data_IF_017841796841
#
_entry.id   IF_017841796841
#
_cell.length_a   1.000
_cell.length_b   1.000
_cell.length_c   1.000
_cell.angle_alpha   90.00
_cell.angle_beta   90.00
_cell.angle_gamma   90.00
#
_symmetry.space_group_name_H-M   'P 1'
#
loop_
_entity.id
_entity.type
_entity.pdbx_description
1 polymer ?
#
# COMPACT_ATOMS: atom_id res chain seq x y z
N UNK A 1 41.88 -29.29 79.27
CA UNK A 1 42.64 -28.90 78.19
C UNK A 1 40.94 -29.33 77.10
N UNK A 2 40.21 -27.81 77.12
CA UNK A 2 38.67 -28.40 76.47
C UNK A 2 39.29 -28.25 75.04
N UNK A 3 38.54 -28.38 74.43
CA UNK A 3 38.58 -29.01 72.85
C UNK A 3 36.90 -28.05 72.14
N UNK A 4 37.20 -26.91 71.38
CA UNK A 4 35.56 -26.51 71.33
C UNK A 4 35.35 -26.33 69.53
N UNK A 5 33.98 -26.46 69.58
CA UNK A 5 33.15 -26.58 68.46
C UNK A 5 33.92 -27.36 66.98
N UNK A 6 33.34 -27.93 67.08
CA UNK A 6 32.60 -28.67 65.57
C UNK A 6 31.79 -27.38 64.80
N UNK A 7 31.88 -27.12 63.94
CA UNK A 7 31.46 -26.70 62.46
C UNK A 7 31.48 -27.49 61.65
N UNK A 8 29.79 -28.13 61.36
CA UNK A 8 29.82 -28.39 59.96
C UNK A 8 29.45 -27.88 59.09
N UNK A 9 30.50 -28.15 57.77
CA UNK A 9 30.43 -27.61 56.42
C UNK A 9 29.49 -28.45 55.67
N UNK A 10 28.20 -27.87 55.62
CA UNK A 10 27.53 -28.08 54.44
C UNK A 10 28.37 -27.87 52.92
N UNK A 11 28.98 -28.65 52.24
CA UNK A 11 29.28 -28.81 50.87
C UNK A 11 28.10 -29.35 50.31
N UNK A 12 27.58 -27.59 49.80
CA UNK A 12 26.30 -27.94 49.04
C UNK A 12 26.93 -28.23 47.36
N UNK A 13 26.96 -29.69 46.63
CA UNK A 13 27.42 -29.97 45.54
C UNK A 13 26.73 -29.20 44.83
N UNK A 14 27.22 -28.24 44.05
CA UNK A 14 26.41 -27.33 43.28
C UNK A 14 26.77 -28.49 41.70
N UNK A 15 25.32 -29.26 41.11
CA UNK A 15 25.61 -29.97 40.50
C UNK A 15 25.73 -28.91 38.96
N UNK A 16 26.46 -29.35 38.68
CA UNK A 16 27.19 -28.19 37.03
C UNK A 16 25.90 -29.51 36.35
N UNK A 17 24.90 -28.23 36.37
CA UNK A 17 23.69 -29.07 34.75
C UNK A 17 24.86 -28.57 33.93
N UNK A 18 25.02 -29.79 32.98
CA UNK A 18 25.47 -29.89 31.99
C UNK A 18 24.84 -29.32 30.80
N UNK A 19 25.43 -27.99 30.58
CA UNK A 19 24.61 -27.16 29.53
C UNK A 19 24.92 -28.28 28.09
N UNK A 20 24.23 -28.86 27.44
CA UNK A 20 24.18 -29.58 26.65
C UNK A 20 24.63 -28.70 25.02
N UNK A 21 25.85 -28.94 24.41
CA UNK A 21 26.63 -27.65 23.46
C UNK A 21 25.06 -27.88 22.25
N UNK A 22 24.98 -26.74 21.61
CA UNK A 22 23.97 -26.47 20.83
C UNK A 22 24.58 -27.56 19.82
N UNK A 23 23.80 -28.62 19.08
CA UNK A 23 24.40 -29.28 18.01
C UNK A 23 24.89 -28.92 16.70
N UNK A 24 25.77 -28.79 16.05
CA UNK A 24 25.70 -27.94 14.77
C UNK A 24 24.56 -28.25 14.06
N UNK A 25 24.22 -26.76 13.15
CA UNK A 25 23.42 -27.29 11.93
C UNK A 25 24.12 -28.25 10.78
N UNK A 26 23.10 -29.26 10.96
CA UNK A 26 23.00 -30.43 9.90
C UNK A 26 22.72 -29.65 8.79
N UNK A 27 22.82 -28.71 8.13
CA UNK A 27 23.00 -28.32 6.84
C UNK A 27 24.25 -27.24 7.07
N UNK A 28 25.05 -27.19 6.22
CA UNK A 28 25.97 -26.60 6.15
C UNK A 28 26.08 -25.19 5.92
N UNK A 29 26.53 -24.24 7.07
CA UNK A 29 26.38 -22.68 6.95
C UNK A 29 26.70 -21.98 5.78
N UNK A 30 26.33 -21.30 4.81
CA UNK A 30 26.82 -20.69 4.08
C UNK A 30 27.52 -21.23 2.35
N UNK A 31 26.76 -21.87 1.93
CA UNK A 31 27.29 -21.24 0.33
C UNK A 31 26.92 -20.05 -0.27
N UNK A 32 27.71 -20.17 -1.78
CA UNK A 32 27.68 -18.77 -2.19
C UNK A 32 25.85 -18.28 -2.55
N UNK A 33 25.26 -19.76 -2.64
CA UNK A 33 23.91 -19.78 -2.98
C UNK A 33 23.10 -19.22 -1.89
N UNK A 34 22.96 -19.56 -1.22
CA UNK A 34 22.35 -18.57 0.11
C UNK A 34 22.32 -16.89 0.24
N UNK A 35 23.48 -16.77 -0.09
CA UNK A 35 23.87 -15.01 -0.01
C UNK A 35 23.41 -14.57 -0.91
N UNK A 36 23.28 -15.23 -2.43
CA UNK A 36 22.66 -14.69 -3.48
C UNK A 36 21.50 -14.44 -3.25
N UNK A 37 20.77 -15.32 -2.64
CA UNK A 37 18.98 -15.73 -2.51
C UNK A 37 18.53 -14.25 -1.26
N UNK A 38 19.80 -14.15 -0.32
CA UNK A 38 19.11 -13.38 0.46
C UNK A 38 19.24 -11.71 -0.11
N UNK A 39 20.31 -11.45 -1.22
CA UNK A 39 20.05 -10.28 -1.87
C UNK A 39 18.82 -10.58 -2.71
N UNK A 40 18.83 -11.09 -3.48
CA UNK A 40 17.36 -11.34 -4.32
C UNK A 40 16.39 -10.90 -3.54
N UNK A 41 15.81 -11.72 -2.16
CA UNK A 41 15.27 -11.43 -1.68
C UNK A 41 14.78 -10.10 -0.84
N UNK A 42 16.12 -9.38 -0.49
CA UNK A 42 16.30 -8.11 -0.32
C UNK A 42 15.72 -6.87 -0.96
N UNK A 43 15.87 -7.17 -2.28
CA UNK A 43 15.74 -6.48 -3.75
C UNK A 43 14.19 -6.56 -4.39
N UNK A 44 13.98 -7.83 -3.93
CA UNK A 44 12.31 -8.19 -3.73
C UNK A 44 11.63 -7.36 -2.85
N UNK A 45 11.60 -7.74 -1.90
CA UNK A 45 10.92 -6.54 -0.28
C UNK A 45 11.11 -5.08 -0.59
N UNK A 46 12.36 -4.66 -1.23
CA UNK A 46 12.44 -3.72 -1.11
C UNK A 46 11.69 -3.01 -2.64
N UNK A 47 11.10 -3.90 -3.41
CA UNK A 47 10.22 -3.28 -4.53
C UNK A 47 9.10 -3.14 -4.41
N UNK A 48 8.65 -4.57 -3.65
CA UNK A 48 7.45 -4.79 -2.97
C UNK A 48 6.75 -3.84 -2.01
N UNK A 49 7.73 -2.59 -1.16
CA UNK A 49 7.36 -1.73 -0.23
C UNK A 49 6.95 -0.86 -0.69
N UNK A 50 8.07 -0.41 -1.80
CA UNK A 50 8.02 0.79 -2.28
C UNK A 50 6.71 0.75 -3.63
N UNK A 51 6.61 -0.06 -4.10
CA UNK A 51 5.16 -0.50 -5.00
C UNK A 51 3.77 -0.63 -3.91
N UNK A 52 3.53 -1.17 -2.65
CA UNK A 52 2.92 -0.75 -1.90
C UNK A 52 2.63 0.30 -1.27
N UNK A 53 3.92 1.32 -1.24
CA UNK A 53 3.64 2.81 -0.52
C UNK A 53 3.21 3.85 -1.69
N UNK A 54 3.24 3.31 -2.80
CA UNK A 54 3.13 4.11 -3.79
C UNK A 54 1.87 4.06 -4.36
N UNK A 55 1.06 2.72 -4.59
CA UNK A 55 -0.25 2.42 -4.84
C UNK A 55 -1.62 2.73 -3.56
N UNK A 56 -0.97 2.67 -2.30
CA UNK A 56 -1.18 3.12 -0.85
C UNK A 56 -1.64 4.67 -0.76
N UNK A 57 -0.60 5.94 -1.16
CA UNK A 57 -0.57 6.46 -1.36
C UNK A 57 -1.37 7.25 -2.75
N UNK A 58 -1.55 6.74 -3.96
CA UNK A 58 -2.71 7.00 -5.00
C UNK A 58 -3.51 6.81 -4.39
N UNK A 59 -3.89 5.80 -4.09
CA UNK A 59 -5.76 5.32 -3.18
C UNK A 59 -6.07 6.12 -2.64
N UNK A 60 -5.31 6.29 -1.39
CA UNK A 60 -5.51 7.88 -0.31
C UNK A 60 -5.97 9.03 -0.89
N UNK A 61 -5.10 9.67 -2.07
CA UNK A 61 -5.25 11.02 -2.51
C UNK A 61 -6.32 10.45 -3.42
N UNK A 62 -6.66 9.55 -4.35
CA UNK A 62 -7.94 9.69 -5.10
C UNK A 62 -9.13 9.69 -4.38
N UNK A 63 -9.28 9.00 -3.35
CA UNK A 63 -10.48 8.79 -2.27
C UNK A 63 -10.51 10.50 -1.65
N UNK A 64 -9.32 11.10 -1.66
CA UNK A 64 -9.62 12.36 -0.66
C UNK A 64 -9.91 13.62 -1.84
N UNK A 65 -9.67 13.58 -2.90
CA UNK A 65 -10.20 14.34 -4.23
C UNK A 65 -11.25 14.10 -4.69
N UNK A 66 -12.20 12.79 -4.50
CA UNK A 66 -13.08 12.61 -4.62
C UNK A 66 -14.67 13.11 -3.44
N UNK A 67 -14.17 12.99 -2.34
CA UNK A 67 -14.87 13.87 -1.57
C UNK A 67 -14.94 15.22 -1.32
N UNK A 68 -13.89 16.19 -1.59
CA UNK A 68 -14.10 17.36 -2.04
C UNK A 68 -14.91 17.83 -3.32
N UNK A 69 -14.46 16.80 -4.24
CA UNK A 69 -15.08 17.81 -5.87
C UNK A 69 -16.41 17.19 -5.64
N UNK A 70 -16.99 15.80 -4.84
CA UNK A 70 -18.32 15.17 -5.16
C UNK A 70 -19.68 16.55 -4.52
N UNK A 71 -18.80 16.55 -3.44
CA UNK A 71 -20.02 16.97 -2.57
C UNK A 71 -20.70 18.53 -2.75
N UNK A 72 -20.00 19.52 -3.99
CA UNK A 72 -20.48 20.40 -4.25
C UNK A 72 -21.28 20.82 -5.93
N UNK A 73 -22.33 21.15 -6.21
CA UNK A 73 -22.43 21.14 -7.36
C UNK A 73 -22.41 22.64 -7.81
N UNK A 74 -22.27 23.01 -8.79
CA UNK A 74 -22.32 25.10 -9.19
C UNK A 74 -23.55 24.91 -10.10
N UNK A 75 -24.35 26.06 -9.70
CA UNK A 75 -25.26 26.58 -11.14
C UNK A 75 -24.85 27.74 -10.90
N UNK A 76 -24.50 28.24 -12.40
CA UNK A 76 -23.94 29.28 -12.93
C UNK A 76 -25.45 30.12 -13.71
N UNK A 77 -25.99 31.48 -13.21
CA UNK A 77 -26.57 32.29 -14.08
C UNK A 77 -25.87 33.10 -14.67
N UNK A 78 -26.18 33.22 -16.06
CA UNK A 78 -25.19 34.13 -17.09
C UNK A 78 -26.50 35.29 -17.04
N UNK A 79 -25.41 36.67 -16.95
CA UNK A 79 -26.62 38.02 -17.18
C UNK A 79 -27.21 38.05 -18.51
N UNK A 80 -28.45 38.24 -18.45
CA UNK A 80 -28.99 38.22 -19.85
C UNK A 80 -30.37 39.95 -20.23
N UNK A 81 -30.07 40.69 -20.70
CA UNK A 81 -31.14 41.64 -20.50
C UNK A 81 -32.21 41.69 -20.29
N UNK A 82 -32.89 42.06 -19.04
CA UNK A 82 -33.84 42.05 -18.36
C UNK A 82 -34.14 40.96 -17.47
N UNK A 83 -33.07 40.01 -17.33
CA UNK A 83 -33.06 39.19 -16.25
C UNK A 83 -33.08 40.08 -15.10
N UNK A 84 -33.78 39.93 -13.94
CA UNK A 84 -33.54 40.39 -12.84
C UNK A 84 -32.59 39.27 -11.55
N UNK A 85 -31.56 39.27 -11.55
CA UNK A 85 -30.58 38.48 -11.36
C UNK A 85 -30.78 38.57 -9.97
N UNK A 86 -31.20 38.68 -9.04
CA UNK A 86 -31.34 38.63 -7.65
C UNK A 86 -32.58 38.11 -7.57
N UNK A 87 -33.88 37.92 -8.36
CA UNK A 87 -35.20 37.35 -8.03
C UNK A 87 -34.72 35.81 -8.93
N UNK A 88 -33.88 35.52 -9.73
CA UNK A 88 -33.63 34.36 -10.64
C UNK A 88 -32.60 33.74 -9.57
N UNK A 89 -31.59 34.25 -8.77
CA UNK A 89 -30.59 33.57 -7.62
C UNK A 89 -31.56 33.04 -6.40
N UNK A 90 -32.68 33.60 -6.65
CA UNK A 90 -33.91 33.15 -4.86
C UNK A 90 -34.42 32.58 -5.74
N UNK A 91 -34.85 31.93 -6.58
CA UNK A 91 -35.43 30.74 -7.37
C UNK A 91 -34.58 29.52 -7.52
N UNK A 92 -33.42 29.65 -8.25
CA UNK A 92 -32.90 28.74 -8.35
C UNK A 92 -31.96 27.96 -6.74
N UNK A 93 -32.18 28.84 -5.96
CA UNK A 93 -31.99 28.19 -4.44
C UNK A 93 -33.55 27.67 -3.89
N UNK A 94 -34.42 28.19 -4.36
CA UNK A 94 -35.07 27.50 -3.02
C UNK A 94 -35.67 26.00 -4.10
N UNK A 95 -35.69 26.03 -5.49
CA UNK A 95 -35.70 25.32 -6.73
C UNK A 95 -35.16 23.78 -5.85
N UNK A 96 -33.61 24.07 -5.72
CA UNK A 96 -32.56 23.46 -5.38
C UNK A 96 -32.88 22.74 -3.89
N UNK A 97 -33.32 23.75 -2.85
CA UNK A 97 -33.16 22.92 -1.44
C UNK A 97 -34.38 22.66 -1.28
N UNK A 98 -35.41 22.49 -2.35
CA UNK A 98 -36.33 21.85 -2.31
C UNK A 98 -36.51 19.97 -2.96
N UNK A 99 -35.09 19.84 -3.71
CA UNK A 99 -35.11 18.95 -4.14
C UNK A 99 -34.33 17.38 -2.80
N UNK A 100 -34.53 17.04 -3.32
CA UNK A 100 -34.32 15.73 -2.51
C UNK A 100 -32.88 15.18 -2.38
N UNK A 101 -32.47 15.40 -1.46
CA UNK A 101 -30.66 15.20 -1.46
C UNK A 101 -30.52 16.58 -1.72
N UNK A 102 -30.18 17.91 -1.35
CA UNK A 102 -29.65 18.93 -1.07
C UNK A 102 -30.10 19.24 0.16
N UNK A 103 -28.79 19.70 0.99
CA UNK A 103 -27.76 19.84 2.26
C UNK A 103 -28.04 21.34 2.56
N UNK A 104 -27.66 22.07 1.86
CA UNK A 104 -27.12 23.82 1.30
C UNK A 104 -27.20 24.42 0.46
N UNK A 105 -27.95 25.39 0.10
CA UNK A 105 -27.65 26.29 -1.39
C UNK A 105 -26.98 27.50 -0.85
N UNK A 106 -25.84 27.85 -1.21
CA UNK A 106 -25.22 29.22 -0.79
C UNK A 106 -25.01 29.97 -1.98
N UNK A 107 -26.30 31.31 -2.22
CA UNK A 107 -25.64 32.09 -3.24
C UNK A 107 -23.86 32.88 -3.48
N UNK A 108 -23.14 33.08 -3.71
CA UNK A 108 -21.68 33.58 -4.15
C UNK A 108 -22.19 34.89 -4.14
N UNK A 109 -21.70 35.61 -3.42
CA UNK A 109 -21.59 37.52 -2.98
C UNK A 109 -21.02 37.83 -4.04
N UNK A 110 -21.34 39.09 -4.92
CA UNK A 110 -20.92 39.53 -5.55
C UNK A 110 -19.00 39.74 -5.36
N UNK A 111 -18.69 40.81 -4.19
CA UNK A 111 -17.59 40.68 -3.51
C UNK A 111 -16.65 39.86 -3.34
N UNK A 112 -17.10 38.49 -3.26
CA UNK A 112 -16.53 37.14 -3.04
C UNK A 112 -16.06 36.89 -4.47
N UNK A 113 -16.72 37.31 -5.50
CA UNK A 113 -16.15 37.03 -6.40
C UNK A 113 -15.18 38.00 -7.72
N UNK A 114 -15.57 39.15 -6.87
CA UNK A 114 -14.25 39.85 -7.38
C UNK A 114 -13.23 39.81 -6.82
N UNK A 115 -12.66 39.49 -5.18
CA UNK A 115 -11.81 38.91 -5.01
C UNK A 115 -11.18 37.52 -5.08
N UNK A 116 -11.72 37.00 -6.12
CA UNK A 116 -11.17 35.66 -6.79
C UNK A 116 -10.74 36.05 -8.07
N UNK A 117 -10.92 36.89 -8.93
CA UNK A 117 -10.66 37.87 -10.12
C UNK A 117 -9.24 38.33 -10.00
N UNK A 118 -9.50 39.02 -8.69
CA UNK A 118 -8.48 40.52 -8.24
C UNK A 118 -6.97 40.07 -8.61
N UNK A 119 -6.49 38.37 -8.20
CA UNK A 119 -5.02 38.15 -8.76
C UNK A 119 -5.20 37.84 -10.03
N UNK A 120 -5.72 37.69 -11.65
CA UNK A 120 -5.98 38.04 -12.72
C UNK A 120 -5.99 39.38 -13.34
N UNK A 121 -6.71 39.78 -12.72
CA UNK A 121 -7.26 41.01 -13.56
C UNK A 121 -6.56 42.19 -12.80
N UNK A 122 -6.10 42.46 -11.70
CA UNK A 122 -5.62 43.78 -10.74
C UNK A 122 -6.57 44.20 -10.16
N UNK A 123 -6.46 45.08 -9.32
CA UNK A 123 -6.99 45.92 -7.88
C UNK A 123 -7.64 46.87 -9.02
N UNK A 124 -9.35 46.85 -8.82
CA UNK A 124 -10.18 47.97 -9.52
C UNK A 124 -11.11 48.08 -10.56
N UNK A 125 -11.02 46.67 -10.88
CA UNK A 125 -11.76 46.58 -12.20
C UNK A 125 -13.01 46.69 -12.01
N UNK A 126 -13.97 46.98 -13.06
CA UNK A 126 -15.26 46.83 -12.99
C UNK A 126 -16.35 46.02 -13.29
N UNK A 127 -16.69 45.40 -12.30
CA UNK A 127 -17.58 44.19 -11.96
C UNK A 127 -19.18 44.42 -13.08
N UNK A 128 -19.31 45.30 -13.17
CA UNK A 128 -19.97 45.80 -14.12
C UNK A 128 -20.15 45.73 -15.78
N UNK A 129 -18.90 45.94 -16.71
CA UNK A 129 -18.48 45.46 -17.73
C UNK A 129 -18.39 44.01 -18.04
N UNK A 130 -17.81 43.82 -17.46
CA UNK A 130 -18.01 41.73 -17.64
C UNK A 130 -18.77 41.12 -17.37
N UNK A 131 -19.48 40.97 -18.10
CA UNK A 131 -20.68 39.31 -18.22
C UNK A 131 -20.40 38.52 -17.25
N UNK A 132 -20.01 38.82 -16.35
CA UNK A 132 -19.30 37.75 -15.17
C UNK A 132 -21.03 36.70 -14.74
N UNK A 133 -20.84 35.73 -14.62
CA UNK A 133 -22.16 34.78 -14.30
C UNK A 133 -22.11 35.12 -12.76
N UNK A 134 -23.06 34.84 -12.21
CA UNK A 134 -23.11 34.57 -10.89
C UNK A 134 -23.67 33.14 -10.41
N UNK A 135 -23.08 32.51 -9.33
CA UNK A 135 -22.57 31.30 -8.84
C UNK A 135 -23.64 30.92 -7.30
N UNK A 136 -24.21 30.22 -7.74
CA UNK A 136 -24.85 29.50 -6.30
C UNK A 136 -24.39 28.11 -6.07
N UNK A 137 -23.65 28.01 -4.82
CA UNK A 137 -22.72 26.51 -4.61
C UNK A 137 -24.11 25.95 -4.29
N UNK A 138 -23.75 24.63 -4.06
CA UNK A 138 -25.20 23.51 -3.64
C UNK A 138 -24.53 22.45 -2.72
N UNK A 139 -24.62 22.59 -1.73
CA UNK A 139 -23.85 21.12 -1.13
C UNK A 139 -24.86 20.39 -0.92
N UNK A 140 -24.64 18.82 -1.74
CA UNK A 140 -25.26 17.79 -1.35
C UNK A 140 -24.95 16.52 -0.81
N UNK A 141 -26.10 15.79 -0.44
CA UNK A 141 -25.66 14.34 0.42
C UNK A 141 -24.26 13.59 -0.74
N UNK A 142 -24.23 13.11 -0.09
CA UNK A 142 -23.36 11.99 -0.87
C UNK A 142 -23.85 10.96 -1.04
N UNK A 143 -25.08 9.93 -0.01
CA UNK A 143 -25.48 8.78 0.23
C UNK A 143 -26.92 8.96 -0.39
N UNK A 144 -27.32 9.84 0.01
CA UNK A 144 -28.35 9.97 -1.42
C UNK A 144 -28.15 11.17 -1.94
N UNK A 145 -27.93 10.86 -3.02
CA UNK A 145 -27.46 12.41 -4.46
C UNK A 145 -28.89 12.76 -4.72
N UNK A 146 -29.13 13.96 -5.04
CA UNK A 146 -30.10 14.52 -6.03
C UNK A 146 -30.41 13.94 -7.26
N UNK A 147 -31.52 13.55 -8.24
CA UNK A 147 -31.66 13.57 -9.31
C UNK A 147 -31.01 14.64 -10.45
N UNK A 148 -29.91 14.60 -10.84
CA UNK A 148 -29.62 15.84 -11.54
C UNK A 148 -30.64 16.16 -12.99
N UNK A 149 -31.01 14.82 -13.16
CA UNK A 149 -31.83 15.03 -14.68
C UNK A 149 -33.10 15.87 -14.43
N UNK A 150 -33.45 15.83 -13.28
CA UNK A 150 -34.63 16.19 -12.55
C UNK A 150 -34.73 17.70 -12.18
N UNK A 151 -33.74 18.04 -11.40
CA UNK A 151 -33.10 19.01 -11.23
C UNK A 151 -32.62 20.14 -12.51
N UNK A 152 -31.91 19.72 -13.29
CA UNK A 152 -31.93 20.17 -14.80
C UNK A 152 -33.09 20.82 -15.14
N UNK A 153 -34.11 19.84 -15.07
CA UNK A 153 -35.10 20.10 -15.92
C UNK A 153 -36.37 21.11 -15.56
N UNK A 154 -35.97 21.42 -13.92
CA UNK A 154 -36.70 22.27 -12.87
C UNK A 154 -36.02 23.62 -13.03
N UNK A 155 -34.92 23.16 -13.40
CA UNK A 155 -33.80 24.91 -13.40
C UNK A 155 -34.17 25.29 -14.80
N UNK A 156 -34.22 24.89 -15.91
CA UNK A 156 -34.34 24.93 -17.40
C UNK A 156 -35.83 25.34 -17.67
N UNK A 157 -36.84 25.10 -16.71
CA UNK A 157 -38.38 25.59 -16.59
C UNK A 157 -38.06 26.95 -16.02
N UNK A 158 -37.64 27.06 -15.10
CA UNK A 158 -37.93 28.27 -13.82
C UNK A 158 -37.09 29.67 -14.81
N UNK A 159 -35.70 28.79 -14.52
CA UNK A 159 -34.67 30.00 -15.30
C UNK A 159 -33.66 29.20 -16.26
N UNK A 160 -33.83 29.63 -17.27
CA UNK A 160 -33.27 29.44 -18.81
C UNK A 160 -31.94 30.01 -18.70
N UNK A 161 -31.58 30.92 -18.25
CA UNK A 161 -30.29 31.17 -17.60
C UNK A 161 -29.41 30.55 -17.23
N UNK A 162 -30.11 29.38 -16.42
CA UNK A 162 -29.47 28.65 -15.49
C UNK A 162 -28.66 27.69 -16.42
N UNK A 163 -27.70 27.24 -15.94
CA UNK A 163 -26.20 26.04 -16.22
C UNK A 163 -26.18 25.48 -15.03
N UNK A 164 -26.71 24.01 -15.02
CA UNK A 164 -26.32 23.13 -13.70
C UNK A 164 -24.83 22.62 -14.19
N UNK A 165 -23.90 22.70 -13.50
CA UNK A 165 -22.34 22.02 -13.84
C UNK A 165 -22.39 21.08 -12.40
N UNK A 166 -22.21 20.00 -12.91
CA UNK A 166 -21.71 18.62 -12.16
C UNK A 166 -20.72 17.97 -12.36
N UNK A 167 -19.74 18.38 -11.84
CA UNK A 167 -18.25 17.94 -11.54
C UNK A 167 -17.88 16.98 -11.71
N UNK A 168 -18.86 15.97 -10.76
CA UNK A 168 -18.71 14.31 -10.53
C UNK A 168 -18.32 13.73 -11.87
N UNK A 169 -19.06 14.48 -13.20
CA UNK A 169 -18.21 13.23 -14.14
C UNK A 169 -17.15 13.51 -14.84
N UNK A 170 -16.23 14.26 -14.37
CA UNK A 170 -14.71 13.85 -15.08
C UNK A 170 -14.18 13.91 -13.26
N UNK A 171 -14.45 13.93 -12.51
CA UNK A 171 -14.34 13.33 -11.02
C UNK A 171 -14.10 11.71 -11.27
N UNK A 172 -15.51 11.69 -11.42
CA UNK A 172 -15.51 9.88 -11.62
C UNK A 172 -14.15 9.65 -12.86
N UNK A 173 -14.09 9.74 -13.87
CA UNK A 173 -13.13 9.58 -15.05
C UNK A 173 -11.76 9.53 -14.26
N UNK A 174 -11.60 10.80 -12.77
CA UNK A 174 -10.14 10.46 -12.92
C UNK A 174 -9.82 9.05 -12.04
N UNK A 175 -10.91 9.50 -11.17
CA UNK A 175 -11.27 8.16 -10.05
C UNK A 175 -11.07 6.69 -11.02
N UNK A 176 -11.75 6.86 -11.64
CA UNK A 176 -11.22 5.14 -12.97
C UNK A 176 -10.34 5.56 -13.02
N UNK A 177 -9.81 6.06 -13.79
CA UNK A 177 -8.17 6.13 -14.12
C UNK A 177 -7.23 5.70 -12.49
N UNK A 178 -7.53 6.34 -11.58
CA UNK A 178 -6.73 5.78 -10.27
C UNK A 178 -7.09 4.83 -10.06
N UNK A 179 -8.37 4.04 -9.92
CA UNK A 179 -8.31 2.28 -9.55
C UNK A 179 -7.90 1.76 -10.60
N UNK A 180 -7.62 2.00 -11.82
CA UNK A 180 -6.73 1.23 -13.28
C UNK A 180 -5.54 1.13 -12.50
N UNK A 181 -4.71 2.40 -12.31
CA UNK A 181 -3.12 2.64 -11.90
C UNK A 181 -3.04 1.83 -10.47
N UNK A 182 -4.36 1.30 -9.62
CA UNK A 182 -3.82 0.96 -8.79
C UNK A 182 -4.10 -0.74 -8.72
N UNK A 183 -4.91 -1.29 -9.69
CA UNK A 183 -5.09 -2.38 -10.17
C UNK A 183 -4.11 -2.48 -11.10
N UNK A 184 -3.06 -2.04 -12.18
CA UNK A 184 -1.97 -2.36 -11.99
C UNK A 184 -0.50 -2.28 -10.85
N UNK A 185 -1.08 -1.47 -10.41
CA UNK A 185 0.29 -1.91 -8.90
C UNK A 185 0.21 -2.73 -8.70
N UNK A 186 -1.07 -3.48 -7.75
CA UNK A 186 -1.65 -4.56 -7.33
C UNK A 186 -1.02 -5.62 -8.31
N UNK A 187 -0.84 -5.64 -9.86
CA UNK A 187 -0.35 -6.86 -10.54
C UNK A 187 0.89 -7.10 -10.26
N UNK A 188 1.66 -5.82 -10.63
CA UNK A 188 2.86 -5.50 -10.47
C UNK A 188 3.52 -6.11 -8.92
N UNK A 189 2.40 -5.87 -7.82
CA UNK A 189 3.33 -6.86 -7.16
C UNK A 189 3.10 -8.19 -6.52
N UNK A 190 1.94 -8.61 -7.37
CA UNK A 190 1.70 -10.00 -7.44
C UNK A 190 2.33 -10.73 -8.24
N UNK A 191 3.26 -9.85 -9.37
CA UNK A 191 4.10 -10.32 -10.23
C UNK A 191 5.42 -10.61 -9.38
N UNK A 192 5.67 -9.81 -8.52
CA UNK A 192 6.94 -9.88 -7.53
C UNK A 192 6.82 -10.69 -6.83
N UNK A 193 5.86 -10.82 -5.92
CA UNK A 193 5.54 -11.86 -5.17
C UNK A 193 6.22 -13.38 -5.93
N UNK A 194 5.24 -14.27 -6.73
CA UNK A 194 5.10 -14.67 -7.26
C UNK A 194 7.11 -15.24 -8.21
N UNK A 195 7.47 -13.79 -8.53
CA UNK A 195 8.91 -14.43 -8.70
C UNK A 195 9.34 -14.18 -7.41
N UNK A 196 9.22 -13.97 -6.60
CA UNK A 196 9.82 -14.12 -5.48
C UNK A 196 9.83 -15.97 -4.96
N UNK A 197 8.45 -16.21 -5.25
CA UNK A 197 8.41 -17.70 -4.71
C UNK A 197 9.20 -18.23 -6.10
N UNK A 198 9.17 -18.41 -6.88
CA UNK A 198 9.85 -19.05 -7.88
C UNK A 198 11.43 -19.36 -7.36
N UNK A 199 12.28 -18.01 -7.12
CA UNK A 199 13.26 -18.19 -6.87
C UNK A 199 13.81 -18.94 -5.55
N UNK A 200 13.02 -18.61 -4.61
CA UNK A 200 12.97 -19.30 -3.46
C UNK A 200 12.45 -20.86 -3.86
N UNK A 201 11.88 -21.54 -4.67
CA UNK A 201 11.73 -22.82 -5.30
C UNK A 201 13.07 -23.25 -6.03
N UNK A 202 13.64 -22.70 -6.83
CA UNK A 202 14.51 -22.44 -7.30
C UNK A 202 16.18 -23.06 -6.51
N UNK A 203 16.11 -22.09 -5.35
CA UNK A 203 17.18 -21.74 -4.33
C UNK A 203 16.53 -23.30 -3.59
N UNK A 204 15.76 -23.37 -3.52
CA UNK A 204 15.55 -24.74 -2.48
C UNK A 204 15.68 -26.12 -2.99
N UNK A 205 15.63 -26.27 -3.93
CA UNK A 205 15.64 -27.11 -5.12
C UNK A 205 17.58 -27.49 -5.46
N UNK A 206 17.87 -26.68 -5.69
CA UNK A 206 19.42 -26.29 -6.18
C UNK A 206 20.43 -26.60 -4.63
N UNK A 207 19.69 -26.10 -3.47
CA UNK A 207 20.27 -26.48 -1.93
C UNK A 207 20.00 -28.11 -1.51
N UNK A 208 19.19 -28.42 -2.17
CA UNK A 208 18.83 -29.60 -1.69
C UNK A 208 19.51 -30.96 -3.09
N UNK A 209 19.71 -30.62 -4.00
CA UNK A 209 20.67 -31.19 -5.31
C UNK A 209 22.14 -31.11 -4.50
N UNK A 210 22.42 -30.02 -3.90
CA UNK A 210 23.92 -29.94 -3.49
C UNK A 210 24.41 -30.70 -2.26
N UNK A 211 23.43 -30.77 -1.75
CA UNK A 211 23.54 -31.95 -0.14
C UNK A 211 22.81 -32.84 -0.20
N UNK A 212 22.63 -33.61 -1.49
CA UNK A 212 21.96 -34.79 -1.41
C UNK A 212 22.77 -36.26 -0.56
N UNK A 213 23.67 -36.05 -0.67
CA UNK A 213 24.70 -37.41 0.22
C UNK A 213 24.24 -37.22 1.31
N UNK A 214 23.94 -35.71 2.31
CA UNK A 214 23.41 -35.51 3.65
C UNK A 214 22.02 -36.09 3.75
N UNK A 215 21.05 -35.63 3.01
CA UNK A 215 19.73 -36.41 2.96
C UNK A 215 19.62 -37.36 2.83
N UNK A 216 20.62 -38.14 2.05
CA UNK A 216 20.20 -39.93 1.76
C UNK A 216 21.45 -40.25 2.80
N UNK A 217 22.08 -39.81 3.62
CA UNK A 217 22.79 -40.21 5.03
C UNK A 217 21.62 -40.41 6.24
N UNK A 218 21.11 -39.46 6.15
CA UNK A 218 19.74 -38.96 7.15
C UNK A 218 19.21 -39.63 7.45
N UNK A 219 18.64 -40.18 6.00
CA UNK A 219 16.94 -40.71 5.41
C UNK A 219 17.71 -42.18 5.53
N UNK A 220 18.87 -42.44 5.58
CA UNK A 220 19.45 -44.11 5.99
C UNK A 220 19.27 -44.68 7.56
N UNK A 221 19.97 -43.37 7.94
CA UNK A 221 19.71 -43.82 9.72
C UNK A 221 17.85 -43.33 10.11
N UNK A 222 17.23 -43.00 9.01
CA UNK A 222 15.54 -43.17 9.43
C UNK A 222 15.19 -42.05 9.87
N UNK A 223 15.61 -40.95 9.71
CA UNK A 223 15.16 -39.67 9.77
C UNK A 223 13.72 -39.74 8.66
N UNK A 224 12.71 -39.05 9.93
CA UNK A 224 11.39 -38.53 9.02
C UNK A 224 11.66 -37.33 8.12
N UNK A 225 10.80 -37.53 6.31
CA UNK A 225 10.85 -36.36 5.85
C UNK A 225 10.62 -34.75 6.44
N UNK A 226 9.82 -35.17 7.57
CA UNK A 226 9.05 -34.21 8.11
C UNK A 226 10.24 -33.00 9.27
N UNK A 227 11.15 -34.05 9.20
CA UNK A 227 12.24 -33.52 10.39
C UNK A 227 13.30 -32.86 9.04
N UNK A 228 13.70 -33.71 8.15
CA UNK A 228 14.23 -32.50 6.80
C UNK A 228 13.38 -31.53 6.53
N UNK A 229 12.21 -31.35 5.88
CA UNK A 229 12.09 -30.60 6.05
C UNK A 229 11.47 -29.76 6.75
N UNK A 230 11.29 -29.25 7.56
CA UNK A 230 11.39 -29.04 9.20
C UNK A 230 13.10 -27.54 9.43
N UNK A 231 14.39 -28.59 8.92
CA UNK A 231 15.42 -28.04 8.89
C UNK A 231 15.37 -26.67 7.96
N UNK A 232 14.96 -27.45 6.57
CA UNK A 232 15.42 -26.70 5.53
C UNK A 232 14.63 -25.44 5.47
N UNK A 233 13.21 -25.33 5.95
CA UNK A 233 12.27 -24.38 6.72
C UNK A 233 12.81 -23.67 7.28
N UNK A 234 13.14 -23.91 8.32
CA UNK A 234 14.04 -22.82 9.61
C UNK A 234 15.03 -22.32 8.80
N UNK A 235 15.92 -22.62 7.82
CA UNK A 235 17.02 -22.08 7.76
C UNK A 235 16.51 -21.36 6.13
N UNK A 236 15.29 -21.49 5.57
CA UNK A 236 14.92 -20.53 4.65
C UNK A 236 14.26 -19.74 5.46
N UNK A 237 13.54 -19.98 6.14
CA UNK A 237 12.85 -18.61 6.95
C UNK A 237 13.59 -17.81 7.60
N UNK A 238 15.02 -18.34 8.19
CA UNK A 238 15.81 -16.72 8.38
C UNK A 238 16.19 -15.82 7.38
N UNK A 239 16.74 -16.82 6.58
CA UNK A 239 17.05 -16.14 5.08
C UNK A 239 16.10 -15.11 4.55
N UNK A 240 14.69 -15.49 4.32
CA UNK A 240 13.42 -15.01 4.01
C UNK A 240 13.41 -13.44 5.15
N UNK A 241 13.40 -13.71 6.47
CA UNK A 241 12.95 -12.71 7.27
C UNK A 241 14.32 -11.78 7.36
N UNK A 242 15.70 -11.99 7.01
CA UNK A 242 16.61 -11.28 7.29
C UNK A 242 16.65 -10.84 5.24
N UNK A 243 16.86 -11.07 4.73
CA UNK A 243 16.78 -10.69 3.26
C UNK A 243 15.25 -9.60 3.39
N UNK A 244 14.04 -9.63 3.65
CA UNK A 244 12.79 -9.14 3.87
C UNK A 244 12.84 -7.80 4.97
N UNK A 245 13.56 -8.32 6.03
CA UNK A 245 13.76 -7.55 6.62
C UNK A 245 15.07 -6.12 6.28
N UNK A 246 16.17 -6.49 5.65
CA UNK A 246 17.08 -5.52 4.88
C UNK A 246 16.36 -4.91 4.35
N UNK A 247 15.26 -5.73 3.30
CA UNK A 247 15.04 -4.64 2.00
C UNK A 247 13.61 -3.97 2.59
N UNK A 248 12.94 -4.09 3.61
CA UNK A 248 11.90 -3.17 4.22
C UNK A 248 12.45 -2.36 4.61
N UNK A 249 13.44 -2.35 5.90
CA UNK A 249 13.96 -1.53 6.07
C UNK A 249 14.81 -0.45 5.42
N UNK A 250 15.61 -1.21 4.15
CA UNK A 250 16.09 0.31 2.85
C UNK A 250 14.80 1.13 2.19
N UNK A 251 13.69 0.51 2.43
CA UNK A 251 12.44 1.08 2.01
C UNK A 251 11.73 2.34 2.88
N UNK A 252 11.78 1.88 4.55
CA UNK A 252 11.51 2.27 5.44
C UNK A 252 12.64 3.75 5.30
N UNK A 253 13.62 3.44 5.33
CA UNK A 253 14.93 4.86 5.73
C UNK A 253 14.23 5.82 4.25
N UNK A 254 14.28 4.96 3.16
CA UNK A 254 13.69 5.49 1.66
C UNK A 254 12.78 6.71 1.91
N UNK A 255 11.76 5.96 2.47
CA UNK A 255 10.60 6.52 2.43
C UNK A 255 10.63 8.21 3.77
N UNK A 256 11.73 7.63 4.93
CA UNK A 256 11.82 8.57 6.01
C UNK A 256 12.94 9.93 5.31
N UNK A 257 13.68 9.70 4.33
CA UNK A 257 14.32 10.34 3.92
C UNK A 257 14.15 11.27 2.83
N UNK A 258 12.84 10.93 2.41
CA UNK A 258 11.96 11.61 1.16
C UNK A 258 11.05 12.37 1.88
N UNK A 259 10.61 12.87 3.04
CA UNK A 259 9.78 12.61 4.01
C UNK A 259 10.54 13.79 4.83
N UNK A 260 11.61 13.72 5.49
CA UNK A 260 12.59 15.03 5.52
C UNK A 260 12.83 15.85 4.77
N UNK A 261 13.20 15.60 3.62
CA UNK A 261 13.76 16.10 2.69
C UNK A 261 12.75 16.75 1.86
N UNK A 262 11.21 16.81 1.51
CA UNK A 262 10.36 17.43 1.65
C UNK A 262 9.72 18.55 2.82
N UNK A 263 9.95 18.11 3.98
CA UNK A 263 10.04 18.79 5.40
C UNK A 263 11.26 20.12 5.07
N UNK A 264 12.18 19.99 5.07
CA UNK A 264 13.24 20.90 4.87
C UNK A 264 13.22 21.80 3.82
N UNK A 265 12.56 20.99 2.30
CA UNK A 265 12.75 21.92 1.28
C UNK A 265 11.71 22.87 1.08
N UNK A 266 10.96 23.32 2.05
CA UNK A 266 9.57 24.01 2.23
C UNK A 266 9.53 25.81 1.77
N UNK A 267 10.96 25.91 1.23
CA UNK A 267 11.45 27.29 0.77
C UNK A 267 11.12 27.69 -0.60
N UNK A 268 10.82 26.74 -1.76
CA UNK A 268 11.21 27.13 -2.95
C UNK A 268 9.86 26.55 -3.98
N UNK A 269 9.12 27.69 -4.86
CA UNK A 269 7.59 27.36 -5.37
C UNK A 269 7.50 26.41 -6.28
N UNK A 270 8.47 25.79 -6.55
CA UNK A 270 8.07 24.18 -7.16
C UNK A 270 8.00 23.12 -6.04
N UNK A 271 8.14 23.48 -4.63
CA UNK A 271 7.81 22.09 -4.00
C UNK A 271 6.68 22.62 -3.53
N UNK A 272 5.76 24.08 -3.53
CA UNK A 272 4.25 24.33 -3.37
C UNK A 272 3.53 23.90 -4.12
N UNK A 273 4.13 23.32 -5.55
CA UNK A 273 3.46 23.05 -6.64
C UNK A 273 3.49 21.63 -6.70
N UNK A 274 4.70 21.09 -6.64
CA UNK A 274 4.44 19.64 -5.96
C UNK A 274 4.11 18.87 -4.74
N UNK A 275 3.56 19.90 -3.84
CA UNK A 275 2.90 19.10 -2.57
C UNK A 275 1.55 19.37 -3.20
N UNK A 276 1.14 20.47 -3.93
CA UNK A 276 -0.45 20.42 -4.20
C UNK A 276 -1.03 19.89 -5.38
N UNK A 277 -0.08 19.45 -6.39
CA UNK A 277 -0.55 18.02 -7.36
C UNK A 277 0.07 16.13 -6.69
N UNK A 278 0.88 16.47 -5.92
CA UNK A 278 1.07 15.03 -5.29
C UNK A 278 0.86 14.66 -3.51
N UNK A 279 0.62 15.96 -3.20
CA UNK A 279 0.12 16.12 -1.26
C UNK A 279 1.68 15.68 -0.81
N UNK A 280 1.48 16.33 0.18
CA UNK A 280 3.03 15.25 1.91
C UNK A 280 2.77 13.99 0.81
N UNK A 281 4.38 13.50 0.58
CA UNK A 281 4.89 12.17 0.70
C UNK A 281 5.45 11.77 1.92
N UNK A 282 3.68 11.71 2.54
CA UNK A 282 4.45 11.05 4.22
C UNK A 282 3.79 9.85 4.30
N UNK A 283 4.32 8.48 4.53
CA UNK A 283 4.16 7.16 4.60
C UNK A 283 2.78 7.10 5.86
N UNK A 284 1.56 6.89 5.78
CA UNK A 284 0.22 6.73 6.88
C UNK A 284 1.33 5.87 7.65
N UNK A 285 0.76 5.92 8.97
CA UNK A 285 1.18 4.98 10.25
C UNK A 285 0.46 3.35 9.41
N UNK A 286 0.07 2.94 8.41
CA UNK A 286 -0.82 2.17 7.70
C UNK A 286 0.21 1.44 6.53
N UNK A 287 0.90 3.03 5.79
CA UNK A 287 1.92 2.55 4.92
C UNK A 287 3.32 1.69 5.79
N UNK A 288 4.09 2.28 7.15
CA UNK A 288 4.78 1.21 7.76
C UNK A 288 4.29 -0.20 8.26
N UNK A 289 2.97 -0.15 8.62
CA UNK A 289 2.27 -1.14 8.58
C UNK A 289 2.48 -2.38 7.20
N UNK A 290 2.12 -1.43 6.35
CA UNK A 290 2.16 -2.35 4.98
C UNK A 290 3.72 -2.95 4.80
N UNK A 291 4.11 -2.22 5.22
CA UNK A 291 5.93 -3.29 4.95
C UNK A 291 6.14 -4.19 5.98
N UNK A 292 5.87 -4.33 7.13
CA UNK A 292 5.87 -5.14 8.27
C UNK A 292 4.79 -6.53 7.62
N UNK A 293 3.97 -6.07 7.45
CA UNK A 293 2.88 -7.02 6.47
C UNK A 293 3.69 -7.60 5.29
N UNK A 294 4.54 -7.11 4.18
CA UNK A 294 5.43 -7.61 3.31
C UNK A 294 6.24 -8.51 3.60
N UNK A 295 7.13 -8.20 4.61
CA UNK A 295 8.08 -8.83 5.68
C UNK A 295 7.59 -9.77 6.20
N UNK A 296 6.59 -9.95 6.81
CA UNK A 296 5.79 -11.46 6.99
C UNK A 296 5.27 -12.32 5.97
N UNK A 297 4.48 -11.60 5.54
CA UNK A 297 3.90 -12.13 3.78
C UNK A 297 5.25 -12.73 3.24
N UNK A 298 6.37 -12.54 2.60
CA UNK A 298 7.41 -13.07 2.24
C UNK A 298 8.39 -13.95 2.69
N UNK A 299 8.01 -13.90 4.18
CA UNK A 299 8.88 -15.05 5.31
C UNK A 299 7.51 -16.16 5.30
N UNK A 300 6.43 -15.61 5.31
CA UNK A 300 5.59 -17.13 5.48
C UNK A 300 5.20 -17.77 4.08
N UNK A 301 5.47 -17.01 2.97
CA UNK A 301 5.21 -17.72 1.75
C UNK A 301 6.97 -18.55 0.98
N UNK A 302 7.95 -17.67 1.81
CA UNK A 302 9.08 -18.52 2.08
C UNK A 302 8.93 -19.83 2.82
N UNK A 303 8.76 -19.67 3.76
CA UNK A 303 8.42 -20.66 4.85
C UNK A 303 7.44 -21.94 4.25
N UNK A 304 6.53 -21.48 3.90
CA UNK A 304 5.38 -22.37 2.97
C UNK A 304 5.95 -22.95 1.58
N UNK A 305 6.43 -22.30 1.38
CA UNK A 305 7.32 -22.78 -0.39
C UNK A 305 7.99 -23.88 -0.29
N UNK A 306 9.31 -23.16 0.82
CA UNK A 306 10.24 -24.08 1.00
C UNK A 306 9.81 -25.78 1.39
N UNK A 307 8.57 -25.52 2.67
CA UNK A 307 8.21 -26.76 2.89
C UNK A 307 7.42 -27.84 1.82
N UNK A 308 6.63 -27.16 1.09
CA UNK A 308 5.82 -27.95 -0.32
C UNK A 308 7.02 -28.39 -1.08
N UNK A 309 8.05 -27.56 -1.58
CA UNK A 309 8.88 -28.29 -2.05
C UNK A 309 10.30 -29.23 -1.89
N UNK A 310 10.87 -29.23 -0.79
CA UNK A 310 11.06 -30.37 -0.20
C UNK A 310 10.08 -31.22 -0.10
N UNK A 311 9.00 -31.95 0.50
CA UNK A 311 8.35 -33.02 0.82
C UNK A 311 7.87 -33.16 -1.11
N UNK A 312 7.54 -32.19 -1.87
CA UNK A 312 7.69 -32.97 -2.97
C UNK A 312 8.73 -33.54 -3.74
N UNK A 313 9.84 -32.71 -3.74
CA UNK A 313 11.16 -33.31 -4.09
C UNK A 313 11.64 -34.91 -3.54
N UNK A 314 11.16 -35.24 -2.34
CA UNK A 314 11.62 -36.48 -1.59
C UNK A 314 10.57 -37.46 -2.04
N UNK A 315 9.31 -37.16 -1.87
CA UNK A 315 8.02 -37.97 -2.93
C UNK A 315 8.67 -38.16 -4.09
N UNK A 316 9.17 -37.66 -4.97
CA UNK A 316 10.35 -37.73 -6.41
C UNK A 316 11.37 -38.91 -6.54
N UNK A 317 11.80 -38.33 -5.64
CA UNK A 317 12.92 -39.90 -5.33
C UNK A 317 12.82 -40.97 -4.87
N UNK A 318 11.56 -40.83 -3.53
CA UNK A 318 11.13 -42.38 -3.14
C UNK A 318 10.70 -43.25 -4.91
N UNK A 319 9.79 -42.12 -5.36
CA UNK A 319 9.20 -42.76 -6.50
C UNK A 319 9.95 -43.02 -7.78
N UNK A 320 11.27 -42.55 -7.91
CA UNK A 320 12.30 -43.47 -8.91
C UNK A 320 13.08 -44.41 -8.18
N UNK A 321 13.33 -44.54 -7.03
CA UNK A 321 13.59 -45.43 -6.07
C UNK A 321 12.85 -46.49 -6.19
N UNK A 322 11.60 -46.70 -6.16
CA UNK A 322 10.63 -47.80 -6.15
C UNK A 322 10.20 -48.47 -7.73
N UNK A 323 10.47 -47.41 -8.75
CA UNK A 323 10.37 -47.88 -10.10
C UNK A 323 11.14 -47.36 -11.02
N UNK A 324 12.97 -48.56 -10.99
CA UNK A 324 13.81 -47.57 -12.11
C UNK A 324 13.84 -47.25 -13.18
N UNK A 325 12.56 -47.74 -13.58
CA UNK A 325 12.13 -47.52 -15.53
C UNK A 325 12.10 -46.55 -15.84
N UNK A 326 11.34 -45.87 -14.45
CA UNK A 326 10.75 -43.98 -14.70
C UNK A 326 12.32 -43.52 -14.94
N UNK A 327 13.62 -43.78 -14.21
CA UNK A 327 14.68 -43.26 -14.24
C UNK A 327 15.23 -43.22 -15.86
N UNK A 328 14.99 -43.84 -16.90
CA UNK A 328 15.46 -43.88 -18.34
C UNK A 328 14.68 -42.98 -19.28
N UNK A 329 13.55 -42.65 -18.66
CA UNK A 329 12.71 -41.42 -19.64
C UNK A 329 13.26 -39.85 -19.33
N UNK A 330 13.96 -39.44 -18.79
CA UNK A 330 14.00 -37.86 -17.92
C UNK A 330 15.00 -37.12 -18.37
#
# INVERSE_FOLDING_TARGET
MTDPAATARDRGSKERLVTLRPTAPIVPPVNVSGRALMVVIAIMSFLCAVTLGAVTMVQEKAEAWQGDVSREITIQIKPEEGLDMDQALIAVRDIVLGSPGAVAARIVDRASTARLLEPWLGEGFDMDELPVPRLVIVTIDENNPPDFGAMRQALAEAVPAAALDDHRAWADRLISMARITVLIGVGILSLMLATTMLTVIFATRGAMAGNRHIVEVLHFVGAETGFIASQFQRRFLLIGLKGAGVGGGVAAVVFLLLAAWQNHTMATALNDQATALFGRFSLSSAGYFGIVAIIALIAAMTTLTTRLTVIRTIREIDRQRADPSLAEIG
#
